data_IF_951200268334
#
_entry.id   IF_951200268334
#
_cell.length_a   1.000
_cell.length_b   1.000
_cell.length_c   1.000
_cell.angle_alpha   90.00
_cell.angle_beta   90.00
_cell.angle_gamma   90.00
#
_symmetry.space_group_name_H-M   'P 1'
#
loop_
_entity.id
_entity.type
_entity.pdbx_description
1 polymer ?
#
# COMPACT_ATOMS: atom_id res chain seq x y z
N UNK A 1 45.03 -46.50 -7.26
CA UNK A 1 45.47 -45.23 -6.63
C UNK A 1 44.33 -44.48 -7.13
N UNK A 2 43.69 -44.17 -6.55
CA UNK A 2 41.89 -43.60 -6.62
C UNK A 2 41.86 -42.48 -6.10
N UNK A 3 41.61 -40.99 -7.05
CA UNK A 3 40.82 -39.84 -6.41
C UNK A 3 39.38 -40.07 -6.09
N UNK A 4 39.15 -39.39 -5.38
CA UNK A 4 37.78 -39.42 -4.80
C UNK A 4 37.36 -37.98 -5.36
N UNK A 5 36.39 -38.46 -6.08
CA UNK A 5 35.41 -37.37 -7.04
C UNK A 5 34.64 -36.60 -6.12
N UNK A 6 35.04 -35.37 -6.11
CA UNK A 6 34.27 -34.08 -5.58
C UNK A 6 33.49 -33.73 -5.80
N UNK A 7 32.23 -34.56 -5.66
CA UNK A 7 30.90 -33.95 -5.21
C UNK A 7 30.56 -32.98 -4.41
N UNK A 8 30.41 -31.62 -5.69
CA UNK A 8 30.32 -30.71 -5.12
C UNK A 8 29.11 -30.58 -5.56
N UNK A 9 27.82 -30.13 -4.17
CA UNK A 9 26.87 -30.40 -4.41
C UNK A 9 26.03 -28.78 -4.62
N UNK A 10 25.57 -29.56 -6.14
CA UNK A 10 24.94 -28.20 -6.87
C UNK A 10 23.76 -27.73 -6.41
N UNK A 11 24.11 -25.92 -5.67
CA UNK A 11 23.22 -25.42 -5.28
C UNK A 11 21.55 -25.38 -6.00
N UNK A 12 20.93 -26.11 -6.19
CA UNK A 12 19.67 -25.72 -7.26
C UNK A 12 19.37 -25.06 -7.69
N UNK A 13 20.10 -24.59 -9.29
CA UNK A 13 19.71 -23.05 -9.76
C UNK A 13 17.87 -23.27 -9.56
N UNK A 14 17.70 -22.46 -9.16
CA UNK A 14 16.18 -22.25 -9.07
C UNK A 14 15.20 -22.13 -10.60
N UNK A 15 14.46 -22.81 -11.19
CA UNK A 15 13.84 -22.85 -12.49
C UNK A 15 12.92 -21.12 -12.31
N UNK A 16 13.32 -20.65 -13.53
CA UNK A 16 13.12 -19.10 -13.60
C UNK A 16 10.94 -19.45 -13.27
N UNK A 17 10.86 -18.69 -12.27
CA UNK A 17 8.91 -18.38 -12.02
C UNK A 17 8.84 -18.42 -13.82
N UNK A 18 7.66 -18.60 -14.33
CA UNK A 18 7.34 -18.97 -15.53
C UNK A 18 6.26 -17.35 -16.21
N UNK A 19 5.94 -16.88 -16.36
CA UNK A 19 5.60 -15.54 -16.88
C UNK A 19 4.21 -15.20 -16.09
N UNK A 20 3.70 -16.66 -16.45
CA UNK A 20 2.47 -17.13 -16.51
C UNK A 20 1.93 -17.24 -14.55
N UNK A 21 2.86 -17.64 -13.76
CA UNK A 21 3.10 -17.41 -12.31
C UNK A 21 2.80 -16.15 -11.83
N UNK A 22 3.94 -15.31 -12.37
CA UNK A 22 4.64 -13.73 -12.27
C UNK A 22 2.75 -12.69 -12.42
N UNK A 23 2.08 -13.27 -13.54
CA UNK A 23 0.93 -12.40 -13.80
C UNK A 23 -0.36 -13.23 -12.79
N UNK A 24 -0.15 -14.10 -12.56
CA UNK A 24 -1.50 -14.92 -11.46
C UNK A 24 -1.12 -14.19 -10.37
N UNK A 25 0.20 -14.09 -9.48
CA UNK A 25 0.90 -13.47 -8.36
C UNK A 25 -0.05 -11.88 -8.60
N UNK A 26 0.44 -11.22 -9.53
CA UNK A 26 -0.25 -9.75 -9.84
C UNK A 26 -1.43 -9.58 -9.93
N UNK A 27 -2.27 -10.33 -10.05
CA UNK A 27 -3.86 -10.59 -10.93
C UNK A 27 -4.33 -10.51 -9.32
N UNK A 28 -3.75 -12.28 -8.58
CA UNK A 28 -4.25 -12.29 -6.84
C UNK A 28 -3.59 -10.80 -6.33
N UNK A 29 -2.79 -10.27 -6.34
CA UNK A 29 -2.56 -9.39 -5.23
C UNK A 29 -3.56 -8.26 -5.72
N UNK A 30 -4.23 -7.87 -7.24
CA UNK A 30 -4.83 -6.84 -7.40
C UNK A 30 -6.12 -7.11 -7.34
N UNK A 31 -6.89 -7.66 -7.28
CA UNK A 31 -7.52 -8.21 -7.04
C UNK A 31 -8.37 -8.61 -5.51
N UNK A 32 -7.03 -9.15 -4.87
CA UNK A 32 -7.20 -8.59 -3.26
C UNK A 32 -7.24 -7.94 -2.27
N UNK A 33 -6.19 -6.55 -3.17
CA UNK A 33 -6.41 -5.57 -2.83
C UNK A 33 -7.97 -4.53 -3.08
N UNK A 34 -7.87 -4.73 -4.12
CA UNK A 34 -9.15 -4.34 -4.82
C UNK A 34 -10.89 -4.69 -4.16
N UNK A 35 -11.05 -5.34 -3.10
CA UNK A 35 -12.07 -5.88 -2.55
C UNK A 35 -12.05 -4.46 -1.47
N UNK A 36 -11.35 -3.69 -0.81
CA UNK A 36 -11.03 -3.03 0.32
C UNK A 36 -11.69 -1.45 -0.74
N UNK A 37 -11.93 -1.25 -1.66
CA UNK A 37 -12.60 -0.18 -2.16
C UNK A 37 -13.68 -0.34 -3.34
N UNK A 38 -13.86 -1.69 -3.57
CA UNK A 38 -15.35 -2.10 -4.15
C UNK A 38 -16.51 -1.18 -3.38
N UNK A 39 -16.49 -0.83 -2.12
CA UNK A 39 -17.79 -0.31 -1.45
C UNK A 39 -17.97 1.21 -1.43
N UNK A 40 -17.01 2.25 -1.81
CA UNK A 40 -16.59 3.52 -2.06
C UNK A 40 -17.50 4.02 -3.12
N UNK A 41 -17.50 3.67 -4.53
CA UNK A 41 -18.44 4.26 -4.96
C UNK A 41 -19.95 4.01 -4.71
N UNK A 42 -20.21 2.67 -3.98
CA UNK A 42 -21.70 1.89 -3.54
C UNK A 42 -22.08 2.62 -2.77
N UNK A 43 -21.13 3.69 -1.81
CA UNK A 43 -21.72 4.17 -0.46
C UNK A 43 -23.22 5.08 -0.32
N UNK A 44 -23.73 5.32 -1.39
CA UNK A 44 -24.85 6.32 -1.64
C UNK A 44 -25.84 5.06 -1.95
N UNK A 45 -25.73 4.68 -3.26
CA UNK A 45 -27.03 3.25 -2.89
C UNK A 45 -26.57 2.16 -2.31
N UNK A 46 -25.96 1.89 -1.72
CA UNK A 46 -26.05 1.47 -0.11
C UNK A 46 -26.86 1.69 0.94
N UNK A 47 -26.72 3.09 1.34
CA UNK A 47 -27.38 3.71 2.06
C UNK A 47 -29.04 3.86 2.12
N UNK A 48 -29.36 4.62 0.25
CA UNK A 48 -30.27 4.69 0.17
C UNK A 48 -31.08 2.49 -0.15
N UNK A 49 -30.62 2.09 -0.19
CA UNK A 49 -30.89 1.04 -0.19
C UNK A 49 -31.30 0.27 1.13
N UNK A 50 -30.44 0.24 2.12
CA UNK A 50 -30.54 -0.11 3.61
C UNK A 50 -31.62 1.12 4.24
N UNK A 51 -31.34 1.99 3.62
CA UNK A 51 -32.69 3.16 4.45
C UNK A 51 -31.77 3.60 5.65
N UNK A 52 -30.72 3.74 5.43
CA UNK A 52 -29.70 4.37 6.44
C UNK A 52 -28.94 6.08 6.20
N UNK A 53 -28.70 6.71 7.22
CA UNK A 53 -27.67 7.45 6.68
C UNK A 53 -26.28 7.78 5.83
N UNK A 54 -26.10 8.65 5.30
CA UNK A 54 -24.94 8.68 4.17
C UNK A 54 -23.36 9.12 5.63
N UNK A 55 -23.77 9.15 6.60
CA UNK A 55 -22.70 8.79 7.93
C UNK A 55 -22.55 7.76 8.52
N UNK A 56 -23.77 6.63 8.43
CA UNK A 56 -24.04 4.90 8.75
C UNK A 56 -23.31 4.64 7.61
N UNK A 57 -23.89 5.14 5.90
CA UNK A 57 -22.76 4.18 4.74
C UNK A 57 -22.08 4.51 4.98
N UNK A 58 -21.10 5.33 5.35
CA UNK A 58 -19.59 6.19 5.22
C UNK A 58 -18.89 5.22 6.18
N UNK A 59 -19.31 4.72 7.53
CA UNK A 59 -18.68 3.80 8.05
C UNK A 59 -18.20 2.28 7.49
N UNK A 60 -18.51 2.05 6.19
CA UNK A 60 -18.91 0.96 5.46
C UNK A 60 -17.28 0.75 5.69
N UNK A 61 -16.98 1.85 5.03
CA UNK A 61 -15.48 2.12 4.34
C UNK A 61 -14.43 1.83 6.06
N UNK A 62 -15.20 2.56 7.30
CA UNK A 62 -14.22 2.41 8.29
C UNK A 62 -14.28 1.46 8.67
N UNK A 63 -15.26 0.07 8.62
CA UNK A 63 -14.92 -1.39 8.91
C UNK A 63 -14.21 -1.77 8.06
N UNK A 64 -13.79 -1.62 7.02
CA UNK A 64 -13.23 -2.36 5.91
C UNK A 64 -11.68 -2.11 6.50
N UNK A 65 -11.12 -0.65 6.79
CA UNK A 65 -10.09 -0.50 7.12
C UNK A 65 -9.84 -0.42 8.77
N UNK A 66 -10.47 -0.90 9.52
CA UNK A 66 -10.01 -1.34 10.81
C UNK A 66 -9.65 -2.87 10.48
N UNK A 67 -10.37 -3.74 9.85
CA UNK A 67 -9.94 -5.09 9.27
C UNK A 67 -8.61 -4.82 8.82
N UNK A 68 -8.27 -3.98 7.64
CA UNK A 68 -7.10 -4.22 6.81
C UNK A 68 -6.12 -3.55 8.02
N UNK A 69 -5.86 -2.81 8.94
CA UNK A 69 -5.07 -2.44 9.46
C UNK A 69 -4.74 -3.34 10.76
N UNK A 70 -5.96 -4.53 10.98
CA UNK A 70 -5.35 -5.35 11.87
C UNK A 70 -4.80 -6.24 11.35
N UNK A 71 -5.53 -6.55 9.98
CA UNK A 71 -5.00 -7.54 9.19
C UNK A 71 -3.39 -7.47 8.95
N UNK A 72 -3.12 -6.03 8.50
CA UNK A 72 -1.56 -5.87 8.33
C UNK A 72 -0.42 -6.03 9.52
N UNK A 73 -1.40 -6.08 10.62
CA UNK A 73 -0.55 -6.17 12.13
C UNK A 73 -0.39 -7.44 12.25
N UNK A 74 -1.51 -8.20 12.28
CA UNK A 74 -1.10 -9.46 12.62
C UNK A 74 -1.23 -10.68 11.60
N UNK A 75 -1.73 -10.61 10.78
CA UNK A 75 -2.05 -11.59 9.25
C UNK A 75 -0.48 -11.40 8.65
N UNK A 76 0.04 -10.06 8.04
CA UNK A 76 1.27 -10.09 7.12
C UNK A 76 2.36 -10.60 7.67
N UNK A 77 2.91 -10.67 9.62
CA UNK A 77 3.88 -11.29 10.01
C UNK A 77 3.70 -12.85 9.91
N UNK A 78 2.41 -13.01 10.07
CA UNK A 78 2.03 -15.07 10.22
C UNK A 78 2.33 -15.51 8.74
N UNK A 79 2.28 -14.78 7.51
CA UNK A 79 2.69 -15.13 6.21
C UNK A 79 4.71 -15.75 6.22
N UNK A 80 5.03 -15.12 7.52
CA UNK A 80 6.68 -15.96 7.64
C UNK A 80 6.44 -16.79 8.44
N UNK A 81 5.46 -16.93 9.19
CA UNK A 81 5.46 -18.06 10.24
C UNK A 81 4.99 -19.56 9.42
N UNK A 82 4.03 -19.52 8.74
CA UNK A 82 3.39 -20.20 8.04
C UNK A 82 3.80 -20.86 6.42
N UNK A 83 3.25 -21.40 5.97
CA UNK A 83 3.27 -22.23 4.57
C UNK A 83 2.24 -21.29 3.93
N UNK A 84 3.17 -20.69 2.96
CA UNK A 84 2.39 -19.32 2.47
C UNK A 84 1.61 -19.93 1.70
N UNK A 85 1.61 -20.62 0.83
CA UNK A 85 0.81 -21.13 -0.36
C UNK A 85 -1.50 -21.20 0.57
N UNK A 86 -1.22 -21.91 1.56
CA UNK A 86 -1.89 -22.68 2.53
C UNK A 86 -2.41 -21.24 3.15
N UNK A 87 -2.00 -20.25 3.36
CA UNK A 87 -2.33 -19.04 3.72
C UNK A 87 -2.73 -18.33 3.41
N UNK A 88 -2.83 -18.16 2.00
CA UNK A 88 -2.77 -17.09 0.96
C UNK A 88 -3.84 -17.52 -0.03
N UNK A 89 -3.88 -18.89 -0.26
CA UNK A 89 -5.14 -19.12 -0.47
C UNK A 89 -6.79 -19.77 0.44
N UNK A 90 -6.25 -20.28 1.90
CA UNK A 90 -7.32 -19.89 3.03
C UNK A 90 -7.67 -18.45 3.06
N UNK A 91 -7.11 -17.35 3.09
CA UNK A 91 -7.20 -16.03 3.05
C UNK A 91 -7.99 -15.83 1.86
N UNK A 92 -8.15 -16.01 0.98
CA UNK A 92 -8.37 -15.91 -0.70
C UNK A 92 -10.23 -16.40 -0.39
N UNK A 93 -10.45 -18.10 0.00
CA UNK A 93 -11.55 -18.32 0.25
C UNK A 93 -12.40 -18.04 1.33
N UNK A 94 -11.71 -17.57 2.32
CA UNK A 94 -12.19 -16.57 3.66
C UNK A 94 -12.94 -15.47 3.18
N UNK A 95 -12.02 -14.50 1.95
CA UNK A 95 -12.74 -13.90 1.37
C UNK A 95 -13.58 -13.55 0.88
N UNK A 96 -13.85 -14.77 -0.38
CA UNK A 96 -15.21 -15.30 -0.64
C UNK A 96 -15.87 -15.69 0.31
N UNK A 97 -15.89 -16.35 1.52
CA UNK A 97 -17.49 -16.23 2.07
C UNK A 97 -17.34 -14.99 2.74
N UNK A 98 -16.45 -13.91 3.35
CA UNK A 98 -17.05 -12.07 3.08
C UNK A 98 -17.89 -11.60 2.74
N UNK A 99 -17.10 -11.50 1.29
CA UNK A 99 -17.80 -11.27 0.44
C UNK A 99 -19.06 -11.85 -0.32
N UNK A 100 -19.24 -12.99 0.13
CA UNK A 100 -20.57 -13.12 0.03
C UNK A 100 -22.03 -13.17 1.18
N UNK A 101 -21.07 -12.74 2.30
CA UNK A 101 -21.43 -12.27 3.48
C UNK A 101 -22.18 -10.93 3.30
N UNK A 102 -20.98 -9.80 2.75
CA UNK A 102 -21.84 -8.70 2.30
C UNK A 102 -22.59 -8.40 1.30
N UNK A 103 -22.94 -9.67 0.57
CA UNK A 103 -23.85 -9.66 -0.51
C UNK A 103 -25.34 -9.97 0.12
N UNK A 104 -24.97 -11.18 0.94
CA UNK A 104 -26.44 -11.44 1.57
C UNK A 104 -26.81 -10.09 2.67
N UNK A 105 -25.97 -9.43 3.42
CA UNK A 105 -26.49 -8.70 4.29
C UNK A 105 -27.65 -8.20 4.42
N UNK A 106 -28.07 -8.50 5.85
CA UNK A 106 -29.80 -8.17 6.12
C UNK A 106 -29.93 -6.88 6.46
N UNK A 107 -28.86 -6.65 6.94
CA UNK A 107 -28.88 -5.16 7.82
C UNK A 107 -27.46 -4.30 7.88
N UNK A 108 -27.41 -3.10 8.33
CA UNK A 108 -26.26 -2.86 8.14
C UNK A 108 -25.17 -2.85 9.37
N UNK A 109 -25.42 -3.54 10.28
CA UNK A 109 -24.43 -4.12 11.22
C UNK A 109 -23.62 -5.36 10.84
N UNK A 110 -24.42 -6.32 9.67
CA UNK A 110 -24.21 -7.52 9.15
C UNK A 110 -22.86 -7.46 8.18
N UNK A 111 -23.53 -5.99 7.17
CA UNK A 111 -22.72 -5.30 5.92
C UNK A 111 -21.26 -5.30 7.19
N UNK A 112 -21.49 -4.81 7.93
CA UNK A 112 -19.92 -4.06 8.64
C UNK A 112 -19.22 -5.03 8.85
N UNK A 113 -19.94 -6.20 9.63
CA UNK A 113 -19.04 -7.23 10.07
C UNK A 113 -18.28 -7.92 8.64
N UNK A 114 -19.15 -8.35 7.60
CA UNK A 114 -19.03 -8.40 6.59
C UNK A 114 -17.65 -8.05 5.66
N UNK A 115 -17.45 -6.87 5.54
CA UNK A 115 -16.63 -6.07 4.97
C UNK A 115 -15.32 -5.42 5.97
N UNK A 116 -15.43 -5.34 7.00
CA UNK A 116 -14.57 -5.67 8.27
C UNK A 116 -13.36 -7.03 7.85
N UNK A 117 -14.47 -8.16 8.28
CA UNK A 117 -14.11 -9.45 7.63
C UNK A 117 -12.69 -9.54 6.09
N UNK A 118 -13.41 -8.58 5.45
CA UNK A 118 -13.11 -8.58 3.88
C UNK A 118 -12.12 -7.43 4.04
N UNK A 119 -11.89 -7.12 5.03
CA UNK A 119 -10.57 -6.06 5.52
C UNK A 119 -9.52 -7.14 5.95
N UNK A 120 -9.54 -7.86 6.82
CA UNK A 120 -9.37 -9.24 7.37
C UNK A 120 -8.58 -9.59 6.49
N UNK A 121 -9.28 -10.54 5.50
CA UNK A 121 -8.31 -11.38 4.66
C UNK A 121 -7.57 -10.51 3.30
N UNK A 122 -7.38 -9.34 2.90
CA UNK A 122 -7.61 -8.31 2.37
C UNK A 122 -5.34 -8.30 2.12
N UNK A 123 -4.71 -8.59 3.32
CA UNK A 123 -3.78 -8.52 3.56
C UNK A 123 -2.82 -9.86 2.44
N UNK A 124 -4.14 -10.62 2.08
CA UNK A 124 -3.24 -11.41 0.88
C UNK A 124 -2.21 -11.00 -0.03
N UNK A 125 -2.32 -9.23 -0.72
CA UNK A 125 -1.50 -8.80 -1.26
C UNK A 125 0.08 -8.13 -0.75
N UNK A 126 0.01 -8.05 0.52
CA UNK A 126 1.02 -8.16 1.03
C UNK A 126 1.83 -8.86 1.86
N UNK A 127 1.35 -10.44 1.64
CA UNK A 127 1.66 -11.53 1.52
C UNK A 127 2.48 -11.79 0.07
N UNK A 128 1.80 -12.02 -1.26
CA UNK A 128 2.22 -12.43 -1.99
C UNK A 128 3.42 -11.44 -3.05
N UNK A 129 3.47 -10.36 -2.65
CA UNK A 129 4.50 -9.19 -2.88
C UNK A 129 5.87 -9.92 -2.62
N UNK A 130 6.32 -10.37 -1.25
CA UNK A 130 7.74 -10.85 -0.47
C UNK A 130 7.46 -12.34 -0.83
N UNK A 131 6.27 -13.10 -1.64
CA UNK A 131 6.38 -14.35 -1.75
C UNK A 131 6.78 -14.46 -3.05
N UNK A 132 6.42 -13.28 -3.96
CA UNK A 132 7.15 -12.99 -5.21
C UNK A 132 8.11 -13.24 -5.45
N UNK A 133 8.78 -12.10 -4.58
CA UNK A 133 10.44 -11.84 -4.61
C UNK A 133 11.05 -13.44 -4.16
N UNK A 134 10.48 -14.32 -3.26
CA UNK A 134 11.25 -15.24 -2.91
C UNK A 134 11.05 -16.86 -3.81
N UNK A 135 9.93 -16.65 -4.62
CA UNK A 135 10.08 -17.66 -5.92
C UNK A 135 10.74 -17.22 -7.53
N UNK A 136 11.15 -15.75 -7.40
CA UNK A 136 11.75 -15.47 -8.24
C UNK A 136 13.77 -15.84 -8.29
N UNK A 137 14.09 -15.99 -9.30
CA UNK A 137 15.38 -15.92 -9.34
C UNK A 137 16.60 -14.47 -9.28
N UNK A 138 17.39 -14.56 -8.22
CA UNK A 138 17.65 -13.38 -8.12
C UNK A 138 18.13 -12.02 -9.00
N UNK A 139 18.04 -12.59 -10.20
CA UNK A 139 18.78 -11.63 -11.07
C UNK A 139 16.97 -11.12 -11.89
N UNK A 140 15.73 -11.95 -11.79
CA UNK A 140 14.66 -11.38 -11.78
C UNK A 140 13.64 -11.19 -10.92
N UNK A 141 14.17 -11.49 -9.14
CA UNK A 141 13.37 -10.59 -8.34
C UNK A 141 12.72 -9.04 -8.44
N UNK A 142 13.60 -8.55 -9.37
CA UNK A 142 13.27 -6.70 -9.33
C UNK A 142 11.83 -7.10 -10.34
N UNK A 143 12.27 -7.54 -11.47
CA UNK A 143 11.11 -7.88 -12.64
C UNK A 143 9.82 -8.33 -11.98
N UNK A 144 9.54 -9.66 -11.29
CA UNK A 144 8.75 -10.44 -10.67
C UNK A 144 7.87 -9.00 -9.56
N UNK A 145 8.78 -8.60 -8.82
CA UNK A 145 7.79 -7.73 -8.15
C UNK A 145 7.77 -6.80 -8.26
N UNK A 146 7.72 -6.06 -9.15
CA UNK A 146 7.36 -4.48 -10.03
C UNK A 146 6.27 -5.22 -11.03
N UNK A 147 6.18 -6.42 -11.67
CA UNK A 147 4.68 -6.85 -12.03
C UNK A 147 4.01 -7.17 -11.17
N UNK A 148 4.05 -7.75 -10.03
CA UNK A 148 3.35 -7.61 -8.41
C UNK A 148 2.38 -6.37 -8.44
N UNK A 149 3.56 -5.47 -7.68
CA UNK A 149 3.20 -4.22 -7.83
C UNK A 149 2.46 -3.90 -8.63
N UNK A 150 2.39 -3.69 -9.95
CA UNK A 150 1.85 -3.10 -11.13
C UNK A 150 0.11 -3.48 -11.00
N UNK A 151 0.10 -4.85 -10.73
CA UNK A 151 -0.73 -5.53 -10.23
C UNK A 151 -1.71 -5.21 -9.10
N UNK A 152 -0.85 -4.60 -7.56
CA UNK A 152 -1.82 -4.33 -7.09
C UNK A 152 -1.86 -2.63 -7.25
N UNK A 153 -1.48 -1.93 -7.93
CA UNK A 153 -2.01 -0.58 -8.50
C UNK A 153 -2.66 -0.43 -9.15
N UNK A 154 -2.87 -1.72 -10.29
CA UNK A 154 -4.19 -1.60 -11.37
C UNK A 154 -5.18 -2.19 -10.91
N UNK A 155 -4.97 -3.30 -9.66
CA UNK A 155 -6.40 -3.46 -8.60
C UNK A 155 -7.14 -2.23 -7.99
N UNK A 156 -6.03 -1.80 -7.62
CA UNK A 156 -6.87 -0.33 -6.54
C UNK A 156 -7.56 0.58 -7.73
N UNK A 157 -7.20 0.55 -8.57
CA UNK A 157 -7.27 1.67 -9.90
C UNK A 157 -8.53 1.41 -10.44
N UNK A 158 -9.19 0.35 -11.30
CA UNK A 158 -10.00 -0.58 -11.87
C UNK A 158 -11.06 -0.94 -10.74
N UNK A 159 -10.37 -1.30 -9.41
CA UNK A 159 -11.69 -1.59 -8.28
C UNK A 159 -13.14 -0.92 -8.24
N UNK A 160 -13.06 0.62 -8.34
CA UNK A 160 -14.03 1.59 -8.25
C UNK A 160 -14.64 1.21 -9.54
N UNK A 161 -14.12 1.43 -10.89
CA UNK A 161 -14.98 1.87 -12.12
C UNK A 161 -15.51 0.29 -12.31
N UNK A 162 -14.75 -0.87 -11.98
CA UNK A 162 -15.43 -2.57 -11.87
C UNK A 162 -16.63 -2.50 -11.47
N UNK A 163 -16.77 -1.89 -9.71
CA UNK A 163 -17.53 -1.65 -8.95
C UNK A 163 -18.74 -0.78 -8.96
N UNK A 164 -18.62 0.56 -9.76
CA UNK A 164 -19.98 1.62 -10.20
C UNK A 164 -20.47 0.42 -11.14
N UNK A 165 -19.58 -0.07 -12.68
CA UNK A 165 -19.79 -0.46 -13.85
C UNK A 165 -20.90 -1.60 -13.52
N UNK A 166 -20.89 -2.86 -12.28
CA UNK A 166 -21.40 -3.50 -12.26
C UNK A 166 -22.60 -3.39 -11.12
N UNK A 167 -22.49 -2.00 -10.06
CA UNK A 167 -23.59 -1.51 -9.95
C UNK A 167 -24.93 -1.10 -10.93
N UNK A 168 -24.04 -0.70 -11.76
CA UNK A 168 -25.30 -0.16 -13.39
C UNK A 168 -25.94 -1.06 -13.54
N UNK A 169 -25.61 -2.23 -13.73
CA UNK A 169 -26.48 -3.18 -14.31
C UNK A 169 -27.74 -3.96 -13.77
N UNK A 170 -27.57 -3.62 -12.30
CA UNK A 170 -28.55 -4.39 -11.47
C UNK A 170 -28.37 -3.71 -9.32
N UNK A 171 -27.95 -4.69 -9.03
CA UNK A 171 -28.50 -4.54 -7.62
C UNK A 171 -26.64 -4.65 -6.80
N UNK A 172 -26.48 -3.34 -5.89
CA UNK A 172 -25.07 -3.36 -5.61
C UNK A 172 -24.42 -4.85 -5.24
N UNK A 173 -25.15 -5.41 -4.75
CA UNK A 173 -24.88 -6.51 -4.22
C UNK A 173 -23.97 -7.90 -5.23
N UNK A 174 -24.44 -7.33 -6.60
CA UNK A 174 -23.93 -8.10 -7.72
C UNK A 174 -22.09 -7.81 -7.85
N UNK A 175 -21.44 -6.74 -7.31
CA UNK A 175 -19.81 -6.49 -7.05
C UNK A 175 -19.37 -7.74 -6.15
N UNK A 176 -20.29 -7.84 -5.10
CA UNK A 176 -19.75 -8.91 -4.13
C UNK A 176 -19.64 -9.71 -4.27
N UNK A 177 -20.63 -10.60 -5.29
CA UNK A 177 -20.96 -11.75 -5.81
C UNK A 177 -19.49 -11.88 -6.61
N UNK A 178 -19.58 -10.99 -8.16
CA UNK A 178 -18.82 -10.91 -8.91
C UNK A 178 -17.19 -11.21 -7.81
N UNK A 179 -16.99 -10.09 -6.65
CA UNK A 179 -15.52 -10.53 -6.06
C UNK A 179 -15.66 -11.79 -5.67
N UNK A 180 -16.84 -12.19 -5.18
CA UNK A 180 -16.48 -13.74 -4.36
C UNK A 180 -16.01 -14.83 -5.22
N UNK A 181 -16.45 -14.73 -6.65
CA UNK A 181 -16.54 -15.08 -7.73
C UNK A 181 -15.34 -15.23 -8.05
N UNK A 182 -14.32 -13.63 -8.35
CA UNK A 182 -12.78 -14.06 -8.63
C UNK A 182 -12.11 -14.77 -7.36
N UNK A 183 -12.23 -14.20 -6.01
CA UNK A 183 -11.70 -15.20 -5.23
C UNK A 183 -11.92 -16.43 -4.89
N UNK A 184 -12.72 -16.93 -5.53
CA UNK A 184 -12.63 -18.36 -5.11
C UNK A 184 -12.02 -19.18 -6.18
N UNK A 185 -12.40 -18.29 -7.61
CA UNK A 185 -11.07 -18.87 -8.73
C UNK A 185 -9.28 -18.83 -8.12
N UNK A 186 -9.29 -17.55 -8.05
CA UNK A 186 -7.86 -17.43 -7.44
C UNK A 186 -7.75 -18.33 -6.28
N UNK A 187 -8.73 -18.40 -5.02
CA UNK A 187 -8.13 -19.56 -3.87
C UNK A 187 -7.91 -20.80 -4.60
N UNK A 188 -8.60 -21.32 -5.42
CA UNK A 188 -8.55 -22.98 -5.99
C UNK A 188 -7.30 -22.58 -6.88
N UNK A 189 -7.03 -21.93 -7.95
CA UNK A 189 -6.06 -21.84 -8.65
C UNK A 189 -4.60 -21.46 -8.29
N UNK A 190 -4.23 -20.91 -7.23
CA UNK A 190 -3.29 -21.11 -6.34
C UNK A 190 -3.09 -22.27 -5.48
N UNK A 191 -3.92 -22.58 -4.69
CA UNK A 191 -4.44 -23.75 -4.82
C UNK A 191 -3.39 -25.32 -5.48
N UNK A 192 -3.64 -25.38 -6.28
CA UNK A 192 -2.92 -26.12 -7.38
C UNK A 192 -1.80 -25.59 -8.43
N UNK A 193 -1.59 -25.02 -8.65
CA UNK A 193 -0.63 -24.03 -9.09
C UNK A 193 0.28 -23.92 -8.54
N UNK A 194 0.53 -23.30 -7.38
CA UNK A 194 1.53 -22.47 -6.91
C UNK A 194 2.26 -23.85 -6.00
N UNK A 195 3.65 -23.55 -5.83
CA UNK A 195 4.91 -24.69 -5.17
C UNK A 195 4.67 -24.40 -3.92
N UNK A 196 4.59 -25.77 -2.80
CA UNK A 196 4.99 -25.20 -1.56
C UNK A 196 6.12 -23.62 -1.18
N UNK A 197 5.80 -23.65 -0.56
CA UNK A 197 6.22 -22.10 0.18
C UNK A 197 6.38 -22.29 1.35
N UNK A 198 7.66 -22.63 2.07
CA UNK A 198 7.83 -23.22 3.17
C UNK A 198 8.13 -21.67 3.98
N UNK A 199 7.84 -21.55 5.42
CA UNK A 199 8.21 -20.67 6.42
C UNK A 199 9.34 -20.37 6.20
N UNK A 200 9.75 -19.02 6.01
CA UNK A 200 10.68 -17.74 6.09
C UNK A 200 11.65 -17.52 7.66
N UNK A 201 10.18 -17.67 8.22
CA UNK A 201 10.97 -17.51 9.85
C UNK A 201 11.10 -18.27 10.96
N UNK A 202 12.41 -18.34 11.53
CA UNK A 202 12.67 -18.96 12.80
C UNK A 202 12.26 -18.61 14.04
N UNK A 203 11.85 -17.52 14.60
CA UNK A 203 11.53 -16.79 15.39
C UNK A 203 9.96 -17.12 14.87
N UNK A 204 9.93 -17.18 16.47
CA UNK A 204 8.14 -17.69 17.13
C UNK A 204 7.44 -16.22 17.17
N UNK A 205 6.24 -16.61 16.61
CA UNK A 205 5.43 -15.36 15.99
C UNK A 205 5.15 -14.53 17.15
N UNK A 206 4.57 -14.66 18.39
CA UNK A 206 4.80 -13.60 19.39
C UNK A 206 5.80 -12.47 19.40
N UNK A 207 7.39 -13.38 19.53
CA UNK A 207 8.18 -12.57 19.30
C UNK A 207 8.41 -11.65 18.20
N UNK A 208 7.92 -11.95 16.58
CA UNK A 208 7.96 -11.15 15.64
C UNK A 208 7.12 -10.06 16.08
N UNK A 209 5.72 -10.13 16.36
CA UNK A 209 4.88 -8.94 16.88
C UNK A 209 5.72 -7.99 17.91
N UNK A 210 6.40 -8.72 18.92
CA UNK A 210 7.18 -7.83 20.21
C UNK A 210 7.88 -7.01 19.60
N UNK A 211 9.00 -8.13 18.38
CA UNK A 211 10.17 -6.88 17.62
C UNK A 211 9.44 -5.95 17.24
N UNK A 212 8.49 -5.71 16.16
CA UNK A 212 7.80 -4.16 15.69
C UNK A 212 7.63 -3.43 16.64
N UNK A 213 7.18 -4.01 17.57
CA UNK A 213 6.17 -3.05 18.81
C UNK A 213 7.62 -2.25 19.49
N UNK A 214 8.91 -3.10 19.46
CA UNK A 214 10.35 -2.75 19.97
C UNK A 214 10.43 -1.67 18.85
N UNK A 215 11.11 -1.98 17.95
CA UNK A 215 11.26 -1.25 16.84
C UNK A 215 10.44 0.37 16.81
N UNK A 216 9.21 0.19 16.99
CA UNK A 216 8.36 1.31 17.05
C UNK A 216 9.06 2.20 18.25
N UNK A 217 9.06 1.39 19.39
CA UNK A 217 9.10 2.27 20.69
C UNK A 217 10.90 2.76 20.24
N UNK A 218 11.92 2.25 20.18
CA UNK A 218 12.98 2.55 20.45
C UNK A 218 13.48 3.76 19.02
N UNK A 219 12.88 3.47 17.77
CA UNK A 219 13.23 4.26 16.75
C UNK A 219 12.06 5.87 16.57
N UNK A 220 12.59 6.51 16.87
CA UNK A 220 12.10 7.81 16.62
C UNK A 220 11.75 8.13 15.58
N UNK A 221 12.80 8.19 14.19
CA UNK A 221 12.57 8.52 12.90
C UNK A 221 11.40 7.70 12.21
N UNK A 222 11.03 6.34 12.84
CA UNK A 222 10.18 5.18 12.18
C UNK A 222 8.59 5.97 12.62
N UNK A 223 8.74 6.86 14.37
CA UNK A 223 7.08 6.67 14.79
C UNK A 223 6.60 7.92 14.05
N UNK A 224 8.08 9.13 13.45
CA UNK A 224 7.60 10.33 12.40
C UNK A 224 7.02 9.84 11.27
N UNK A 225 7.99 9.03 10.57
CA UNK A 225 7.52 8.92 8.93
C UNK A 225 5.96 7.82 9.67
N UNK A 226 5.70 7.28 10.95
CA UNK A 226 4.28 6.52 10.69
C UNK A 226 3.12 7.86 10.52
N UNK A 227 3.61 8.49 11.56
CA UNK A 227 2.71 9.62 11.39
C UNK A 227 2.04 10.56 10.25
N UNK A 228 3.48 10.99 9.51
CA UNK A 228 3.48 11.01 8.14
C UNK A 228 2.52 10.06 7.02
N UNK A 229 3.01 9.22 7.30
CA UNK A 229 2.31 8.11 6.12
C UNK A 229 0.56 8.26 6.95
N UNK A 230 -0.03 8.19 7.86
CA UNK A 230 -1.45 8.23 8.55
C UNK A 230 -2.02 9.54 8.04
N UNK A 231 -1.61 10.57 8.12
CA UNK A 231 -1.74 11.94 7.68
C UNK A 231 -1.77 11.67 5.98
N UNK A 232 -1.41 11.46 5.28
CA UNK A 232 -0.98 11.25 3.74
C UNK A 232 -2.14 9.95 3.69
N UNK A 233 -2.51 9.23 4.03
CA UNK A 233 -3.54 7.63 3.84
C UNK A 233 -4.98 8.50 4.16
N UNK A 234 -4.63 9.17 5.34
CA UNK A 234 -6.53 9.61 6.46
C UNK A 234 -6.62 10.92 5.03
N UNK A 235 -5.99 11.90 4.44
CA UNK A 235 -6.09 12.70 3.46
C UNK A 235 -6.82 12.27 2.56
N UNK A 236 -5.95 11.05 1.76
CA UNK A 236 -6.53 10.44 0.68
C UNK A 236 -7.73 9.26 0.86
N UNK A 237 -8.33 8.88 2.30
CA UNK A 237 -9.31 8.94 2.73
C UNK A 237 -10.85 9.20 3.03
N UNK A 238 -10.76 10.90 3.53
CA UNK A 238 -11.95 11.15 3.50
C UNK A 238 -11.74 11.91 1.79
N UNK A 239 -10.95 11.62 0.90
CA UNK A 239 -11.34 12.31 0.07
C UNK A 239 -12.26 11.34 -0.79
N UNK A 240 -11.58 10.09 -1.06
CA UNK A 240 -12.59 8.74 -1.70
C UNK A 240 -14.36 8.84 -1.04
N UNK A 241 -14.12 8.96 0.07
CA UNK A 241 -15.13 9.07 1.05
C UNK A 241 -16.24 9.61 0.87
N UNK A 242 -16.12 11.10 0.92
CA UNK A 242 -16.94 12.08 0.94
C UNK A 242 -17.37 12.32 -0.93
N UNK A 243 -16.61 12.34 -1.70
CA UNK A 243 -16.36 12.74 -2.79
C UNK A 243 -17.57 11.22 -3.83
N UNK A 244 -17.95 9.80 -3.15
CA UNK A 244 -19.16 9.36 -3.92
C UNK A 244 -20.55 10.03 -3.18
N UNK A 245 -20.55 10.69 -1.92
CA UNK A 245 -21.77 11.53 -1.77
C UNK A 245 -21.91 12.59 -2.63
N UNK A 246 -20.79 13.55 -2.45
CA UNK A 246 -20.95 14.62 -3.44
C UNK A 246 -21.15 14.42 -5.12
N UNK A 247 -20.62 13.66 -5.92
CA UNK A 247 -20.78 12.97 -6.60
C UNK A 247 -22.33 12.58 -7.23
N UNK A 248 -23.09 11.61 -6.46
CA UNK A 248 -24.31 11.27 -6.10
C UNK A 248 -25.20 12.26 -5.57
N UNK A 249 -24.95 13.52 -4.41
CA UNK A 249 -25.77 13.97 -4.20
C UNK A 249 -26.38 15.47 -5.56
N UNK A 250 -27.09 16.15 -5.19
CA UNK A 250 -27.72 16.98 -6.02
C UNK A 250 -27.34 17.96 -6.67
N UNK A 251 -25.92 18.17 -6.61
CA UNK A 251 -24.84 19.19 -7.05
C UNK A 251 -24.19 18.68 -8.27
N UNK A 252 -24.29 16.99 -8.83
CA UNK A 252 -24.02 16.64 -9.44
C UNK A 252 -24.93 15.37 -9.91
N UNK A 253 -25.32 14.73 -9.47
CA UNK A 253 -26.40 13.57 -9.27
C UNK A 253 -26.05 12.65 -10.07
N UNK A 254 -24.49 11.75 -9.77
CA UNK A 254 -24.03 11.15 -10.74
C UNK A 254 -24.14 9.31 -10.56
N UNK A 255 -24.81 8.62 -11.62
CA UNK A 255 -25.25 7.08 -10.95
C UNK A 255 -23.65 6.43 -10.56
N UNK A 256 -23.47 5.46 -10.30
CA UNK A 256 -21.98 4.68 -9.68
C UNK A 256 -21.24 4.73 -11.07
N UNK A 257 -21.65 4.09 -11.77
CA UNK A 257 -20.80 3.97 -12.85
C UNK A 257 -19.85 5.34 -13.74
N UNK A 258 -20.25 5.72 -13.26
CA UNK A 258 -19.65 7.29 -13.21
C UNK A 258 -18.78 7.96 -12.13
N UNK A 259 -19.34 7.69 -11.15
CA UNK A 259 -18.68 8.01 -9.70
C UNK A 259 -17.43 6.90 -9.80
N UNK A 260 -17.66 5.48 -9.70
CA UNK A 260 -16.43 4.26 -10.36
C UNK A 260 -15.45 5.42 -11.47
N UNK A 261 -15.66 6.00 -12.54
CA UNK A 261 -14.48 6.37 -13.57
C UNK A 261 -13.67 7.15 -13.11
N UNK A 262 -14.36 8.40 -11.49
CA UNK A 262 -13.64 9.28 -11.02
C UNK A 262 -11.86 8.11 -10.71
N UNK A 263 -12.32 6.82 -10.38
CA UNK A 263 -10.76 6.09 -10.03
C UNK A 263 -9.84 6.09 -11.00
N UNK A 264 -9.95 6.06 -12.31
CA UNK A 264 -8.98 6.11 -13.31
C UNK A 264 -8.47 7.85 -13.27
N UNK A 265 -9.14 8.76 -12.79
CA UNK A 265 -8.17 10.23 -12.74
C UNK A 265 -7.19 9.87 -11.79
N UNK A 266 -7.42 9.20 -10.65
CA UNK A 266 -6.26 9.04 -9.66
C UNK A 266 -5.24 7.93 -10.54
N UNK A 267 -5.25 7.60 -11.56
CA UNK A 267 -4.27 7.01 -11.86
C UNK A 267 -2.97 7.96 -12.37
N UNK A 268 -3.50 8.75 -12.82
CA UNK A 268 -2.54 9.76 -13.47
C UNK A 268 -1.73 10.17 -12.40
N UNK A 269 -2.39 10.93 -11.31
CA UNK A 269 -1.42 11.51 -9.91
C UNK A 269 -0.58 10.37 -9.34
N UNK A 270 -0.82 9.12 -9.40
CA UNK A 270 -0.04 7.59 -9.27
C UNK A 270 1.05 7.31 -9.83
N UNK A 271 0.74 7.36 -11.22
CA UNK A 271 2.13 7.60 -12.78
C UNK A 271 2.81 8.51 -11.98
N UNK A 272 2.64 9.43 -12.04
CA UNK A 272 3.87 11.09 -11.68
C UNK A 272 4.42 10.51 -10.61
N UNK A 273 3.81 9.84 -9.71
CA UNK A 273 4.48 9.15 -8.53
C UNK A 273 5.85 8.87 -8.33
N UNK A 274 6.00 8.28 -9.82
CA UNK A 274 7.14 7.45 -10.35
C UNK A 274 8.33 8.30 -10.31
N UNK A 275 8.36 9.38 -10.48
CA UNK A 275 9.13 10.93 -10.91
C UNK A 275 9.46 10.93 -9.30
N UNK A 276 8.63 10.99 -8.90
CA UNK A 276 8.92 11.46 -7.42
C UNK A 276 9.97 10.65 -6.54
N UNK A 277 9.79 9.06 -6.59
CA UNK A 277 10.12 7.75 -6.34
C UNK A 277 11.60 8.01 -6.86
N UNK A 278 12.34 8.17 -8.16
CA UNK A 278 13.37 8.88 -8.65
C UNK A 278 14.10 9.81 -8.08
N UNK A 279 13.61 10.98 -7.82
CA UNK A 279 13.99 11.87 -6.56
C UNK A 279 14.20 11.17 -5.55
N UNK A 280 13.80 10.87 -4.83
CA UNK A 280 13.96 9.80 -2.95
C UNK A 280 15.20 9.07 -3.67
N UNK A 281 15.20 8.27 -4.21
CA UNK A 281 16.50 7.26 -4.58
C UNK A 281 17.48 8.41 -4.58
N UNK A 282 17.80 9.84 -5.65
CA UNK A 282 18.97 10.39 -5.58
C UNK A 282 19.25 11.12 -5.01
N UNK A 283 18.67 10.36 -3.10
CA UNK A 283 19.10 11.32 -2.33
C UNK A 283 18.26 12.56 -1.41
N UNK A 284 17.34 12.82 -3.03
CA UNK A 284 16.23 14.17 -2.83
C UNK A 284 14.96 14.27 -1.51
N UNK A 285 15.00 13.24 -0.77
CA UNK A 285 13.81 12.56 -0.22
C UNK A 285 13.35 13.37 0.48
N UNK A 286 13.83 14.55 0.93
CA UNK A 286 13.68 15.83 1.73
C UNK A 286 12.64 16.51 0.82
N UNK A 287 13.06 16.69 0.09
CA UNK A 287 12.86 17.85 -0.81
C UNK A 287 10.87 17.19 -1.75
N UNK A 288 11.13 15.34 -1.85
CA UNK A 288 10.59 14.87 -2.19
C UNK A 288 8.75 14.98 -0.94
N UNK A 289 9.62 15.16 0.05
CA UNK A 289 8.56 14.72 0.89
C UNK A 289 8.00 16.12 1.61
N UNK A 290 8.51 17.89 1.45
CA UNK A 290 8.40 18.82 1.44
C UNK A 290 7.47 19.25 0.09
N UNK A 291 7.84 18.99 -0.77
CA UNK A 291 6.96 19.26 -1.97
C UNK A 291 5.49 18.40 -1.99
N UNK A 292 5.65 16.72 -0.83
CA UNK A 292 4.56 16.11 -1.39
C UNK A 292 3.27 16.27 -0.26
N UNK A 293 4.00 17.37 1.22
CA UNK A 293 3.03 17.82 1.56
C UNK A 293 2.57 19.05 1.64
N UNK A 294 3.33 20.13 0.69
CA UNK A 294 2.65 21.52 0.32
C UNK A 294 1.93 20.92 -1.15
N UNK A 295 1.82 20.43 -2.10
CA UNK A 295 0.95 19.64 -2.63
C UNK A 295 0.03 18.99 -2.45
N UNK A 296 -0.23 17.92 -0.72
CA UNK A 296 -1.19 17.75 -0.46
C UNK A 296 -2.20 18.75 0.04
N UNK A 297 -1.21 19.76 0.56
CA UNK A 297 -2.07 20.67 1.52
C UNK A 297 -2.63 21.46 0.65
N UNK A 298 -1.95 21.97 -0.79
CA UNK A 298 -2.91 22.69 -1.57
C UNK A 298 -3.93 21.62 -2.19
N UNK A 299 -3.97 20.51 -2.61
CA UNK A 299 -5.10 19.77 -3.20
C UNK A 299 -6.42 20.49 -2.61
N UNK A 300 -6.27 20.36 -1.40
CA UNK A 300 -7.80 20.52 -0.44
C UNK A 300 -8.33 22.49 -0.75
N UNK A 301 -7.41 23.50 -1.01
CA UNK A 301 -7.28 24.52 -1.43
C UNK A 301 -8.46 24.24 -2.68
N UNK A 302 -7.81 23.36 -3.68
CA UNK A 302 -8.64 23.09 -4.82
C UNK A 302 -9.73 22.16 -4.87
N UNK A 303 -9.81 21.20 -4.22
CA UNK A 303 -10.86 20.38 -3.78
C UNK A 303 -12.43 20.81 -3.40
N UNK A 304 -11.88 21.95 -2.36
CA UNK A 304 -13.09 22.57 -1.84
C UNK A 304 -14.14 23.27 -2.52
N UNK A 305 -13.58 24.03 -3.90
CA UNK A 305 -14.41 24.16 -5.12
C UNK A 305 -15.22 23.37 -6.06
N UNK A 306 -14.93 21.91 -5.26
CA UNK A 306 -15.85 21.15 -6.01
C UNK A 306 -17.11 21.06 -5.68
N UNK A 307 -17.65 21.73 -4.30
CA UNK A 307 -18.78 22.08 -3.88
C UNK A 307 -19.75 22.99 -4.98
N UNK A 308 -18.90 24.23 -5.21
CA UNK A 308 -19.56 24.88 -6.61
C UNK A 308 -20.41 24.36 -7.91
N UNK A 309 -19.95 23.09 -8.09
CA UNK A 309 -20.93 22.17 -9.17
C UNK A 309 -20.16 22.61 -10.37
N UNK A 310 -21.02 22.47 -10.94
CA UNK A 310 -21.14 22.80 -13.24
C UNK A 310 -19.30 22.12 -13.63
N UNK A 311 -19.17 22.95 -14.77
CA UNK A 311 -17.31 22.96 -15.36
C UNK A 311 -16.15 23.20 -14.28
N UNK A 312 -16.54 24.16 -13.60
CA UNK A 312 -15.27 24.59 -12.92
C UNK A 312 -15.22 23.66 -11.81
N UNK A 313 -16.35 23.00 -10.77
CA UNK A 313 -16.29 22.26 -9.74
C UNK A 313 -15.60 20.55 -9.87
N UNK A 314 -16.29 20.35 -11.11
CA UNK A 314 -16.14 18.90 -11.97
C UNK A 314 -13.90 19.36 -11.62
N UNK A 315 -13.94 20.58 -12.77
CA UNK A 315 -12.15 20.64 -13.29
C UNK A 315 -11.27 20.60 -12.09
N UNK A 316 -12.21 21.31 -10.91
CA UNK A 316 -11.29 21.30 -9.22
C UNK A 316 -11.01 19.81 -8.74
N UNK A 317 -12.55 19.17 -8.93
CA UNK A 317 -12.29 17.86 -8.32
C UNK A 317 -11.18 16.98 -8.94
N UNK A 318 -11.30 16.93 -10.09
CA UNK A 318 -10.11 15.90 -11.38
C UNK A 318 -8.70 16.65 -10.88
N UNK A 319 -8.50 17.92 -10.78
CA UNK A 319 -7.15 18.79 -10.69
C UNK A 319 -7.10 18.21 -9.13
N UNK A 320 -7.29 18.24 -8.13
CA UNK A 320 -7.49 18.15 -6.50
C UNK A 320 -7.57 16.05 -6.46
N UNK A 321 -7.53 15.23 -7.11
CA UNK A 321 -7.81 13.71 -7.59
C UNK A 321 -6.24 13.84 -7.69
N UNK A 322 -5.75 14.27 -8.82
CA UNK A 322 -4.80 14.00 -9.06
C UNK A 322 -3.89 14.53 -7.93
N UNK A 323 -3.75 15.56 -8.21
CA UNK A 323 -2.88 16.48 -6.86
C UNK A 323 -2.60 15.56 -5.65
N UNK A 324 -3.65 14.74 -4.94
CA UNK A 324 -3.49 14.19 -3.76
C UNK A 324 -3.20 12.81 -3.92
N UNK A 325 -3.59 12.29 -4.88
CA UNK A 325 -2.71 10.42 -5.29
C UNK A 325 -1.28 11.31 -5.80
N UNK A 326 -1.04 12.06 -6.39
CA UNK A 326 0.59 12.14 -6.54
C UNK A 326 1.32 12.49 -5.22
N UNK A 327 0.84 13.66 -4.20
CA UNK A 327 1.06 13.66 -3.23
C UNK A 327 1.56 12.76 -2.30
N UNK A 328 -0.12 11.60 -2.03
CA UNK A 328 -0.14 10.59 -1.17
C UNK A 328 1.26 9.45 -1.65
N UNK A 329 0.97 8.95 -2.80
CA UNK A 329 1.91 8.38 -3.06
C UNK A 329 3.50 8.47 -3.34
N UNK A 330 3.71 9.51 -3.56
CA UNK A 330 5.22 10.32 -3.34
C UNK A 330 5.90 10.39 -1.80
N UNK A 331 4.58 10.81 -1.33
CA UNK A 331 5.50 10.48 0.48
C UNK A 331 5.19 9.72 0.65
N UNK A 332 4.51 8.41 0.33
CA UNK A 332 4.32 6.70 1.09
C UNK A 332 6.16 6.51 0.47
N UNK A 333 6.43 6.49 -0.86
CA UNK A 333 7.30 6.18 -1.42
C UNK A 333 8.68 6.81 -0.91
N UNK A 334 8.66 8.12 -0.16
CA UNK A 334 9.79 8.92 0.19
C UNK A 334 10.17 8.30 1.83
N UNK A 335 8.81 8.21 2.33
CA UNK A 335 8.96 7.25 3.65
C UNK A 335 9.51 5.99 3.94
N UNK A 336 9.43 5.03 2.46
CA UNK A 336 10.00 3.72 2.22
C UNK A 336 11.22 3.89 2.43
N UNK A 337 12.02 5.25 1.43
CA UNK A 337 13.27 4.86 0.70
C UNK A 337 13.93 5.45 2.18
N UNK A 338 13.46 6.13 2.53
CA UNK A 338 14.60 7.36 3.41
C UNK A 338 14.64 5.71 4.97
N UNK A 339 13.61 5.27 5.63
CA UNK A 339 13.50 4.26 6.48
C UNK A 339 14.33 2.41 6.20
N UNK A 340 14.21 2.33 4.74
CA UNK A 340 15.30 1.39 4.10
C UNK A 340 16.63 1.15 4.12
N UNK A 341 17.20 2.88 3.56
CA UNK A 341 18.40 3.14 4.36
C UNK A 341 19.07 3.40 5.44
N UNK A 342 18.28 4.13 6.21
CA UNK A 342 18.76 3.81 8.09
C UNK A 342 18.38 2.60 8.77
N UNK A 343 17.04 1.98 8.61
CA UNK A 343 16.72 0.25 9.19
C UNK A 343 17.30 -1.02 8.00
N UNK A 344 18.36 -0.98 7.44
CA UNK A 344 17.92 -2.13 6.52
C UNK A 344 18.19 -3.96 6.87
N UNK A 345 18.39 -3.79 8.11
CA UNK A 345 18.01 -5.27 8.67
C UNK A 345 16.43 -5.45 9.35
N UNK A 346 15.46 -4.23 8.86
CA UNK A 346 14.11 -4.71 9.86
C UNK A 346 13.39 -4.17 8.71
N UNK A 347 13.34 -4.04 7.09
CA UNK A 347 12.67 -3.94 5.71
C UNK A 347 11.14 -4.54 6.37
N UNK A 348 11.00 -5.54 6.54
CA UNK A 348 9.74 -6.26 6.82
C UNK A 348 8.98 -5.43 7.72
N UNK A 349 9.60 -5.39 9.16
CA UNK A 349 8.90 -4.82 10.17
C UNK A 349 8.95 -3.32 9.88
N UNK A 350 9.62 -2.66 9.34
CA UNK A 350 9.24 -0.81 9.29
C UNK A 350 7.60 -0.96 8.43
N UNK A 351 8.32 -1.91 7.13
CA UNK A 351 6.69 -1.54 6.21
C UNK A 351 5.44 -2.20 7.24
N UNK A 352 5.44 -3.09 7.91
CA UNK A 352 4.21 -3.27 8.68
C UNK A 352 3.76 -2.69 9.77
N UNK A 353 4.98 -1.39 10.47
CA UNK A 353 4.97 -0.53 11.38
C UNK A 353 4.15 0.83 10.40
N UNK A 354 4.58 0.93 8.99
CA UNK A 354 4.11 2.52 8.51
C UNK A 354 2.82 1.84 7.93
N UNK A 355 2.50 0.77 7.14
CA UNK A 355 1.33 0.54 6.67
C UNK A 355 0.42 0.62 7.70
N UNK A 356 0.45 -0.27 9.01
CA UNK A 356 -0.27 -0.36 9.84
C UNK A 356 -0.66 1.05 10.55
N UNK A 357 0.11 2.03 10.40
CA UNK A 357 -0.03 3.18 10.68
C UNK A 357 -0.63 4.20 9.69
N UNK A 358 -0.85 4.29 8.80
CA UNK A 358 -0.95 4.71 7.48
C UNK A 358 -2.58 4.08 7.23
N UNK A 359 -2.77 3.16 7.25
CA UNK A 359 -4.86 2.27 7.57
C UNK A 359 -4.91 2.82 8.78
N UNK A 360 -4.42 3.35 10.02
CA UNK A 360 -4.75 3.45 11.21
C UNK A 360 -5.33 5.02 10.77
N UNK A 361 -4.55 5.67 10.30
CA UNK A 361 -4.95 7.23 9.90
C UNK A 361 -6.14 7.16 8.74
N UNK A 362 -6.16 6.13 7.86
CA UNK A 362 -7.26 6.01 7.33
C UNK A 362 -8.45 5.71 8.18
N UNK A 363 -8.48 4.49 8.85
CA UNK A 363 -9.80 5.01 9.68
C UNK A 363 -10.75 5.89 10.59
N UNK A 364 -9.09 6.56 11.21
CA UNK A 364 -9.57 7.68 11.89
C UNK A 364 -10.52 8.34 11.33
N UNK A 365 -9.63 8.35 9.80
CA UNK A 365 -10.23 9.94 8.88
C UNK A 365 -11.45 9.55 8.17
N UNK A 366 -11.92 8.10 8.05
CA UNK A 366 -12.88 7.69 7.49
C UNK A 366 -14.11 7.96 8.69
N UNK A 367 -14.05 7.82 9.58
CA UNK A 367 -14.51 8.06 10.87
C UNK A 367 -15.23 9.23 11.18
N UNK A 368 -14.43 9.83 10.87
CA UNK A 368 -14.43 11.69 10.81
C UNK A 368 -15.20 12.07 9.94
N UNK A 369 -15.26 11.80 8.43
CA UNK A 369 -15.89 11.91 7.46
C UNK A 369 -17.14 11.48 7.40
N UNK A 370 -17.26 10.25 8.07
CA UNK A 370 -18.71 9.96 8.01
C UNK A 370 -19.57 10.07 9.40
N UNK A 371 -19.05 11.04 9.65
CA UNK A 371 -19.37 11.74 10.99
C UNK A 371 -19.57 13.41 10.45
N UNK A 372 -19.22 13.99 9.76
CA UNK A 372 -19.24 14.69 9.44
C UNK A 372 -19.75 15.71 8.27
N UNK A 373 -19.65 14.67 7.25
CA UNK A 373 -20.30 14.73 6.14
C UNK A 373 -21.78 15.68 5.98
N UNK A 374 -22.66 14.72 6.88
CA UNK A 374 -24.49 14.67 7.19
C UNK A 374 -24.32 16.50 7.75
N UNK A 375 -23.26 16.65 8.57
CA UNK A 375 -23.67 18.14 9.15
C UNK A 375 -22.96 19.44 8.37
N UNK A 376 -21.82 19.06 7.69
CA UNK A 376 -20.99 20.19 7.14
C UNK A 376 -20.87 19.64 5.25
N UNK A 377 -21.40 18.96 5.02
CA UNK A 377 -21.32 18.58 3.55
C UNK A 377 -19.88 18.74 2.99
N UNK A 378 -19.95 19.17 1.72
CA UNK A 378 -18.61 18.78 1.16
C UNK A 378 -17.58 19.93 1.72
N UNK A 379 -17.54 21.14 2.17
CA UNK A 379 -16.93 22.46 2.30
C UNK A 379 -15.83 22.15 4.29
N UNK A 380 -16.81 21.31 4.82
CA UNK A 380 -16.51 21.34 6.20
C UNK A 380 -15.57 19.55 5.87
N UNK A 381 -15.83 19.03 5.08
CA UNK A 381 -15.11 17.58 4.63
C UNK A 381 -13.27 17.85 4.53
N UNK A 382 -13.81 18.63 3.58
CA UNK A 382 -12.77 19.65 2.60
C UNK A 382 -11.36 20.67 3.54
N UNK A 383 -12.65 21.50 4.88
CA UNK A 383 -11.63 21.81 5.45
C UNK A 383 -11.10 20.47 6.45
N UNK A 384 -11.58 19.61 6.89
CA UNK A 384 -11.38 18.17 7.78
C UNK A 384 -9.77 17.96 6.89
N UNK A 385 -10.23 17.30 5.37
CA UNK A 385 -8.78 17.33 4.65
C UNK A 385 -7.38 18.01 5.07
N UNK A 386 -7.94 19.47 4.80
CA UNK A 386 -6.83 20.87 5.04
C UNK A 386 -6.12 20.40 6.67
N UNK A 387 -6.87 20.19 7.72
CA UNK A 387 -6.56 20.15 8.78
C UNK A 387 -5.73 19.10 9.06
N UNK A 388 -5.92 17.91 8.64
CA UNK A 388 -4.92 16.63 8.19
C UNK A 388 -3.87 17.23 7.67
N UNK A 389 -3.63 17.37 6.42
CA UNK A 389 -2.68 17.90 6.13
C UNK A 389 -1.91 19.37 6.41
N UNK A 390 -2.21 20.08 7.12
CA UNK A 390 -1.17 21.09 7.93
C UNK A 390 -1.01 20.38 9.12
N UNK A 391 -1.62 19.18 9.94
CA UNK A 391 -0.52 18.27 10.81
C UNK A 391 0.56 17.55 10.03
N UNK A 392 0.07 17.36 9.26
CA UNK A 392 1.38 16.78 8.44
C UNK A 392 2.98 17.55 8.48
N UNK A 393 2.24 18.74 8.01
CA UNK A 393 3.53 19.92 7.54
C UNK A 393 3.88 20.98 9.14
N UNK A 394 2.74 20.46 10.07
CA UNK A 394 3.74 20.56 11.90
C UNK A 394 4.63 19.99 12.00
N UNK A 395 3.59 18.39 11.96
CA UNK A 395 4.93 17.15 11.97
C UNK A 395 6.36 17.48 11.13
N UNK A 396 6.35 17.99 10.11
CA UNK A 396 7.44 17.87 9.39
C UNK A 396 8.09 18.48 9.71
N UNK A 397 7.52 20.63 9.44
CA UNK A 397 8.49 21.40 10.26
C UNK A 397 9.32 21.37 11.46
N UNK A 398 8.74 20.37 12.66
CA UNK A 398 9.35 20.14 13.97
C UNK A 398 10.57 19.26 13.73
N UNK A 399 10.26 18.33 12.19
CA UNK A 399 11.33 17.18 11.96
C UNK A 399 12.74 18.11 11.41
N UNK A 400 12.41 19.23 10.61
CA UNK A 400 13.13 20.01 9.69
C UNK A 400 14.22 21.16 10.88
N UNK A 401 13.03 21.42 11.83
CA UNK A 401 13.89 22.42 13.30
C UNK A 401 14.92 21.75 14.00
N UNK A 402 15.05 20.24 13.98
CA UNK A 402 15.59 19.47 14.65
C UNK A 402 16.71 19.05 14.03
N UNK A 403 18.25 19.30 14.77
CA UNK A 403 19.60 19.15 13.79
C UNK A 403 19.37 17.61 13.52
N UNK A 404 19.62 17.55 12.39
CA UNK A 404 19.46 16.22 11.78
C UNK A 404 21.12 15.39 12.46
N UNK A 405 20.77 14.11 13.07
CA UNK A 405 21.97 13.52 13.53
C UNK A 405 22.80 13.22 12.22
N UNK A 406 24.51 13.82 12.41
CA UNK A 406 25.21 14.27 11.14
C UNK A 406 25.27 12.78 10.51
N UNK A 407 24.49 12.76 9.07
CA UNK A 407 24.88 11.21 8.41
C UNK A 407 26.37 11.21 8.61
N UNK A 408 26.71 9.76 9.40
CA UNK A 408 27.99 9.08 8.90
C UNK A 408 28.14 9.48 7.39
N UNK A 409 29.44 10.26 6.75
CA UNK A 409 29.94 10.39 5.81
C UNK A 409 29.84 8.72 5.71
N UNK A 410 29.64 7.71 4.71
CA UNK A 410 29.59 6.90 4.01
C UNK A 410 31.43 6.43 4.14
N UNK A 411 32.15 6.06 5.19
CA UNK A 411 33.51 6.02 5.35
C UNK A 411 33.67 5.08 3.98
N UNK A 412 34.74 5.31 3.40
CA UNK A 412 35.33 4.08 2.24
C UNK A 412 34.66 2.26 2.80
N UNK A 413 34.40 2.37 2.06
CA UNK A 413 33.34 0.83 2.54
C UNK A 413 35.06 -0.37 2.50
N UNK A 414 35.22 -0.83 3.83
CA UNK A 414 36.20 -1.73 4.08
C UNK A 414 36.54 -2.36 2.96
N UNK A 415 35.93 -2.73 1.61
CA UNK A 415 36.43 -3.15 0.15
C UNK A 415 37.37 -2.61 -0.29
N UNK A 416 36.98 -1.15 -0.18
CA UNK A 416 37.54 -0.03 -1.11
C UNK A 416 39.03 0.29 -0.11
N UNK A 417 38.86 0.58 1.14
CA UNK A 417 40.38 0.31 1.45
C UNK A 417 41.08 -1.11 1.27
N UNK A 418 40.58 -2.57 1.37
CA UNK A 418 41.18 -3.17 1.30
C UNK A 418 41.77 -3.73 -0.31
N UNK A 419 40.89 -3.33 -1.28
CA UNK A 419 41.50 -3.47 -2.54
C UNK A 419 42.12 -1.63 -2.90
N UNK A 420 42.54 -0.69 -2.22
CA UNK A 420 43.58 0.57 -1.97
C UNK A 420 45.11 -0.19 -1.50
N UNK A 421 44.85 -1.18 -0.46
CA UNK A 421 46.31 -1.39 0.10
C UNK A 421 46.56 -2.38 -0.62
N UNK A 422 45.82 -3.08 -1.32
CA UNK A 422 46.53 -4.43 -2.13
C UNK A 422 46.77 -3.66 -3.32
N UNK A 423 46.44 -2.86 -3.87
CA UNK A 423 46.94 -1.90 -5.07
C UNK A 423 48.27 -1.42 -4.28
N UNK A 424 48.49 -0.60 -3.10
CA UNK A 424 49.61 -0.11 -2.71
C UNK A 424 50.74 -1.30 -2.41
N UNK A 425 50.09 -2.55 -1.93
CA UNK A 425 51.26 -3.56 -1.86
C UNK A 425 51.65 -4.19 -3.41
N UNK A 426 50.94 -4.32 -4.26
CA UNK A 426 51.20 -4.89 -5.70
C UNK A 426 52.36 -4.01 -6.83
N UNK A 427 51.92 -2.43 -6.15
CA UNK A 427 52.82 -1.30 -6.37
C UNK A 427 54.26 -1.46 -5.87
N UNK A 428 54.34 -1.02 -4.68
CA UNK A 428 55.85 -1.56 -3.69
C UNK A 428 56.31 -3.10 -4.02
N UNK A 429 55.97 -3.88 -4.42
CA UNK A 429 56.26 -5.26 -4.54
C UNK A 429 57.00 -4.85 -5.96
N UNK A 430 56.59 -4.14 -7.12
CA UNK A 430 56.67 -4.32 -8.61
C UNK A 430 58.01 -3.61 -8.35
N UNK A 431 57.86 -2.13 -7.79
CA UNK A 431 59.25 -1.17 -7.46
C UNK A 431 60.67 -2.32 -6.67
N UNK A 432 60.42 -3.15 -5.66
CA UNK A 432 61.23 -4.00 -5.52
C UNK A 432 61.81 -5.12 -5.96
N UNK A 433 61.34 -6.01 -7.26
CA UNK A 433 61.66 -6.40 -8.06
C UNK A 433 62.82 -6.10 -9.37
N UNK A 434 62.31 -4.47 -9.53
CA UNK A 434 62.92 -3.39 -10.62
C UNK A 434 64.32 -3.04 -10.06
N UNK A 435 64.42 -2.93 -8.74
CA UNK A 435 65.27 -2.44 -7.87
C UNK A 435 66.70 -3.85 -7.54
N UNK A 436 66.48 -5.12 -8.12
CA UNK A 436 67.44 -6.25 -7.37
C UNK A 436 67.50 -6.58 -8.56
N UNK A 437 67.25 -6.54 -9.96
CA UNK A 437 68.10 -6.69 -11.75
C UNK A 437 68.43 -5.54 -11.72
N UNK A 438 69.17 -4.36 -11.36
CA UNK A 438 70.06 -3.03 -11.56
C UNK A 438 71.57 -3.46 -10.79
#
# INVERSE_FOLDING_TARGET
MNDPESTGGGAGARSPLSRAMVLLLAVTCGAAVANIYYAQPLLPVVSEALGVSEGAGGLIVTASQIGYALSLALLVPLGDVLERRRLVSGLLALSAVALLGAAAAPSLGALYASVALVGVTSAVAQIVVPMAASLAADHERGAAVGTVMSGLLIGIMLARTVAGALAEFGDWRLVFVFAAAVMVVLAITLRLVLPLVPPTATTPYPQLLRSVVTLVRTESLLRRRMGLAAVGMGGFTVLWTASSFLLAGPTYGYGPAIIGLFGLVGVVGAALASVAGRLADRGRARQVTTGGLIVLTGSWGVLVLAGLGGPLGLGALMTGIVALNLAQQALLISHQSVLYRRIPHARSRVTTALMVSAFAGSTVSSALTAALYPLVGWAGVSALGAVIALIGLAIWSLELLRPSPAEPLAGPSADEDTQTARACAELTGAQAKETAHA
#
